data_IF_130626285624
#
_entry.id   IF_130626285624
#
_cell.length_a   1.000
_cell.length_b   1.000
_cell.length_c   1.000
_cell.angle_alpha   90.00
_cell.angle_beta   90.00
_cell.angle_gamma   90.00
#
_symmetry.space_group_name_H-M   'P 1'
#
loop_
_entity.id
_entity.type
_entity.pdbx_description
1 polymer ?
#
# COMPACT_ATOMS: atom_id res chain seq x y z
N UNK A 1 11.51 16.20 17.91
CA UNK A 1 11.68 16.91 18.25
C UNK A 1 11.10 16.86 18.05
N UNK A 2 11.05 16.99 17.57
CA UNK A 2 10.58 16.87 17.57
C UNK A 2 10.04 16.81 17.56
N UNK A 3 10.53 16.80 17.02
CA UNK A 3 10.12 17.11 16.72
C UNK A 3 8.88 17.74 16.58
N UNK A 4 8.83 17.87 16.74
CA UNK A 4 8.77 18.06 16.40
C UNK A 4 7.94 18.15 15.86
N UNK A 5 8.21 18.57 15.43
CA UNK A 5 7.67 18.66 15.06
C UNK A 5 8.04 18.91 14.71
N UNK A 6 8.05 19.03 14.49
CA UNK A 6 8.29 19.26 14.37
C UNK A 6 8.44 19.49 14.47
N UNK A 7 9.31 19.51 14.12
CA UNK A 7 9.74 19.59 14.16
C UNK A 7 9.80 19.46 13.97
N UNK A 8 9.68 19.70 13.78
CA UNK A 8 9.55 19.30 13.47
C UNK A 8 9.64 19.54 13.14
N UNK A 9 9.46 19.94 12.46
CA UNK A 9 10.14 19.98 12.49
C UNK A 9 10.24 20.14 12.57
N UNK A 10 11.11 20.02 12.28
CA UNK A 10 11.69 19.73 12.79
C UNK A 10 12.28 20.26 12.86
N UNK A 11 12.42 20.54 12.23
CA UNK A 11 13.15 20.33 11.96
C UNK A 11 13.24 20.91 11.83
N UNK A 12 13.89 21.10 11.06
CA UNK A 12 13.99 21.19 10.55
C UNK A 12 14.77 21.41 9.87
N UNK A 13 15.30 21.22 9.66
CA UNK A 13 14.95 21.54 8.13
C UNK A 13 15.92 20.67 7.33
N UNK A 14 16.73 20.91 7.34
CA UNK A 14 18.18 20.41 6.20
C UNK A 14 18.29 19.06 6.31
N UNK A 15 18.24 18.64 7.17
CA UNK A 15 18.36 16.94 7.19
C UNK A 15 16.95 16.55 6.89
N UNK A 16 16.33 17.14 6.58
CA UNK A 16 14.70 16.73 6.35
C UNK A 16 15.02 15.26 5.07
N UNK A 17 15.81 15.39 4.17
CA UNK A 17 15.89 14.56 3.23
C UNK A 17 16.46 12.69 4.07
N UNK A 18 17.50 13.33 4.85
CA UNK A 18 17.53 11.72 5.70
C UNK A 18 16.79 11.76 6.66
N UNK A 19 15.52 12.51 7.48
CA UNK A 19 14.91 12.39 8.53
C UNK A 19 13.40 11.30 7.82
N UNK A 20 13.38 12.15 6.12
CA UNK A 20 12.08 11.26 5.48
C UNK A 20 12.16 9.96 5.05
N UNK A 21 13.41 9.58 4.86
CA UNK A 21 14.10 8.54 4.42
C UNK A 21 13.85 7.51 5.64
N UNK A 22 14.08 7.91 6.52
CA UNK A 22 14.04 6.85 7.85
C UNK A 22 12.43 6.94 8.24
N UNK A 23 11.76 8.24 7.95
CA UNK A 23 10.30 8.14 8.55
C UNK A 23 9.60 6.86 7.02
N UNK A 24 9.96 6.78 6.30
CA UNK A 24 9.71 5.99 5.02
C UNK A 24 9.93 4.34 5.70
N UNK A 25 11.18 4.52 6.02
CA UNK A 25 11.68 3.33 6.24
C UNK A 25 10.96 2.84 7.56
N UNK A 26 11.33 3.51 7.89
CA UNK A 26 10.51 3.01 9.75
C UNK A 26 8.74 3.20 10.13
N UNK A 27 8.48 3.47 9.90
CA UNK A 27 6.61 3.69 10.30
C UNK A 27 5.97 3.92 8.80
N UNK A 28 6.62 4.61 7.56
CA UNK A 28 5.27 5.12 6.64
C UNK A 28 5.10 4.37 5.25
N UNK A 29 6.13 2.75 5.62
CA UNK A 29 5.58 1.74 4.76
C UNK A 29 4.07 1.50 4.91
N UNK A 30 3.15 1.24 5.85
CA UNK A 30 2.01 0.70 5.68
C UNK A 30 1.06 2.52 5.02
N UNK A 31 1.47 3.23 5.58
CA UNK A 31 0.41 4.54 5.00
C UNK A 31 0.76 4.70 3.35
N UNK A 32 2.04 3.91 2.78
CA UNK A 32 2.95 4.06 1.40
C UNK A 32 2.15 2.93 0.57
N UNK A 33 2.18 2.01 1.24
CA UNK A 33 1.17 0.92 1.12
C UNK A 33 -0.36 1.17 0.69
N UNK A 34 -0.64 1.55 1.76
CA UNK A 34 -2.50 1.88 1.51
C UNK A 34 -2.79 3.18 0.46
N UNK A 35 -1.67 3.53 0.46
CA UNK A 35 -1.98 4.84 -1.14
C UNK A 35 -1.45 4.22 -2.17
N UNK A 36 -0.91 2.99 -2.26
CA UNK A 36 -1.19 2.34 -3.67
C UNK A 36 -1.94 1.47 -3.88
N UNK A 37 -2.76 0.96 -3.04
CA UNK A 37 -4.17 0.11 -3.13
C UNK A 37 -4.63 1.40 -3.36
N UNK A 38 -5.02 2.43 -3.00
CA UNK A 38 -5.67 3.82 -3.45
C UNK A 38 -5.71 3.97 -5.04
N UNK A 39 -4.31 3.82 -5.36
CA UNK A 39 -4.40 3.70 -6.71
C UNK A 39 -4.67 2.52 -7.74
N UNK A 40 -5.04 1.78 -7.31
CA UNK A 40 -5.76 0.47 -7.81
C UNK A 40 -7.10 0.97 -8.59
N UNK A 41 -7.30 0.43 -9.97
CA UNK A 41 -8.44 0.37 -10.28
C UNK A 41 -9.83 -0.06 -9.59
N UNK A 42 -10.81 0.95 -9.52
CA UNK A 42 -11.61 0.33 -8.29
C UNK A 42 -12.20 -1.06 -8.36
N UNK A 43 -12.60 -1.43 -9.09
CA UNK A 43 -12.92 -2.79 -9.24
C UNK A 43 -11.95 -3.37 -8.61
N UNK A 44 -10.41 -3.31 -8.97
CA UNK A 44 -9.60 -4.65 -8.42
C UNK A 44 -9.73 -3.78 -7.04
N UNK A 45 -9.37 -2.95 -6.11
CA UNK A 45 -9.25 -2.07 -4.77
C UNK A 45 -10.44 -2.72 -4.12
N UNK A 46 -11.56 -3.00 -4.57
CA UNK A 46 -12.54 -3.56 -4.06
C UNK A 46 -12.48 -4.87 -3.54
N UNK A 47 -11.73 -5.73 -4.49
CA UNK A 47 -11.53 -7.52 -4.05
C UNK A 47 -10.20 -7.42 -3.68
N UNK A 48 -9.19 -6.54 -3.82
CA UNK A 48 -8.47 -6.42 -3.21
C UNK A 48 -8.18 -6.34 -1.16
N UNK A 49 -8.91 -5.40 -1.53
CA UNK A 49 -9.53 -5.20 0.11
C UNK A 49 -10.46 -6.23 1.03
N UNK A 50 -11.41 -6.61 -0.30
CA UNK A 50 -12.29 -7.75 0.54
C UNK A 50 -11.31 -8.99 0.99
N UNK A 51 -10.07 -9.25 0.41
CA UNK A 51 -9.03 -10.37 0.43
C UNK A 51 -8.43 -9.61 1.89
N UNK A 52 -7.84 -8.81 1.92
CA UNK A 52 -6.98 -8.79 2.66
C UNK A 52 -7.29 -7.78 4.18
N UNK A 53 -8.54 -7.60 3.87
CA UNK A 53 -9.05 -6.21 5.37
C UNK A 53 -9.87 -7.25 5.68
N UNK A 54 -10.42 -7.64 5.24
CA UNK A 54 -11.87 -8.78 5.86
C UNK A 54 -11.61 -10.17 5.55
N UNK A 55 -10.45 -10.89 4.83
CA UNK A 55 -10.19 -11.95 4.93
C UNK A 55 -11.29 -13.26 4.38
N UNK A 56 -11.51 -12.66 3.43
CA UNK A 56 -12.45 -13.33 2.73
C UNK A 56 -11.45 -14.48 1.82
N UNK A 57 -12.63 -15.88 2.00
CA UNK A 57 -11.75 -16.53 0.57
C UNK A 57 -12.08 -16.02 -0.55
N UNK A 58 -11.81 -16.16 -1.86
CA UNK A 58 -11.76 -15.95 -2.92
C UNK A 58 -12.88 -16.35 -3.61
N UNK A 59 -13.59 -17.99 -2.89
CA UNK A 59 -14.42 -18.02 -3.24
C UNK A 59 -15.80 -17.00 -2.73
N UNK A 60 -15.69 -16.81 -1.30
CA UNK A 60 -16.43 -15.86 -1.00
C UNK A 60 -16.60 -14.57 -1.34
N UNK A 61 -15.97 -14.06 -2.26
CA UNK A 61 -15.36 -13.09 -2.65
C UNK A 61 -16.40 -13.08 -4.12
N UNK A 62 -15.90 -14.26 -4.85
CA UNK A 62 -16.58 -14.11 -6.33
C UNK A 62 -17.82 -14.69 -6.06
N UNK A 63 -18.32 -15.18 -5.20
CA UNK A 63 -20.05 -15.41 -4.84
C UNK A 63 -20.35 -13.74 -4.28
N UNK A 64 -19.98 -13.46 -3.68
CA UNK A 64 -20.22 -12.14 -3.38
C UNK A 64 -20.71 -10.80 -4.40
N UNK A 65 -19.80 -11.19 -5.16
CA UNK A 65 -19.57 -10.04 -6.47
C UNK A 65 -19.86 -10.86 -7.89
N UNK A 66 -20.68 -11.88 -7.70
CA UNK A 66 -21.12 -12.24 -8.67
C UNK A 66 -20.07 -12.58 -10.20
N UNK A 67 -18.76 -13.20 -9.29
CA UNK A 67 -18.00 -13.11 -10.79
C UNK A 67 -17.25 -14.87 -10.19
N UNK A 68 -16.34 -15.04 -10.85
CA UNK A 68 -15.65 -16.07 -11.09
C UNK A 68 -14.60 -16.32 -9.81
N UNK A 69 -14.13 -17.44 -9.24
CA UNK A 69 -13.25 -17.69 -8.60
C UNK A 69 -11.90 -17.03 -9.36
N UNK A 70 -11.89 -17.51 -10.64
CA UNK A 70 -10.65 -17.02 -11.67
C UNK A 70 -10.47 -15.70 -12.11
N UNK A 71 -11.44 -14.96 -12.09
CA UNK A 71 -11.44 -13.60 -12.07
C UNK A 71 -10.79 -13.02 -10.99
N UNK A 72 -11.72 -13.41 -9.74
CA UNK A 72 -10.20 -12.65 -8.41
C UNK A 72 -9.52 -13.12 -8.48
N UNK A 73 -9.08 -14.46 -8.49
CA UNK A 73 -7.83 -14.18 -8.98
C UNK A 73 -6.95 -13.71 -9.09
N UNK A 74 -6.84 -13.14 -10.83
CA UNK A 74 -6.46 -12.70 -11.53
C UNK A 74 -6.35 -11.19 -10.99
N UNK A 75 -7.64 -10.39 -10.63
CA UNK A 75 -7.71 -9.26 -10.01
C UNK A 75 -6.70 -9.09 -8.57
N UNK A 76 -6.68 -9.79 -8.09
CA UNK A 76 -5.68 -10.21 -6.70
C UNK A 76 -4.50 -10.30 -7.34
N UNK A 77 -3.83 -11.33 -8.07
CA UNK A 77 -2.57 -10.86 -8.70
C UNK A 77 -2.18 -9.74 -9.28
N UNK A 78 -3.09 -9.38 -10.12
CA UNK A 78 -2.36 -8.37 -10.72
C UNK A 78 -2.17 -7.00 -9.47
N UNK A 79 -2.85 -6.94 -8.97
CA UNK A 79 -2.72 -5.65 -7.75
C UNK A 79 -1.70 -6.31 -6.85
N UNK A 80 -1.00 -7.79 -6.82
CA UNK A 80 0.22 -7.64 -6.06
C UNK A 80 1.18 -7.36 -6.83
N UNK A 81 0.80 -7.85 -8.27
CA UNK A 81 1.74 -7.14 -8.91
C UNK A 81 2.42 -5.78 -9.13
N UNK A 82 1.38 -5.01 -8.81
CA UNK A 82 1.51 -3.64 -9.23
C UNK A 82 1.80 -3.07 -7.78
N UNK A 83 1.80 -3.41 -6.20
CA UNK A 83 2.11 -3.32 -5.24
C UNK A 83 3.76 -3.45 -5.04
N UNK A 84 4.03 -4.91 -5.62
CA UNK A 84 5.31 -5.07 -5.42
C UNK A 84 6.57 -4.40 -6.36
N UNK A 85 5.76 -4.08 -7.63
CA UNK A 85 7.03 -3.27 -8.50
C UNK A 85 7.18 -2.11 -8.17
N UNK A 86 5.94 -1.24 -7.11
CA UNK A 86 6.48 -0.02 -6.64
C UNK A 86 6.96 -0.19 -5.32
N UNK A 87 6.92 -1.16 -4.36
CA UNK A 87 7.71 -1.12 -3.78
C UNK A 87 9.12 -1.76 -3.48
N UNK A 88 9.52 -2.64 -4.80
CA UNK A 88 10.59 -2.54 -5.42
C UNK A 88 11.21 -1.28 -5.56
N UNK A 89 10.41 -0.43 -6.36
CA UNK A 89 11.25 0.89 -6.60
C UNK A 89 11.67 1.62 -5.39
N UNK A 90 10.62 1.58 -4.08
CA UNK A 90 11.12 2.27 -3.47
C UNK A 90 12.42 1.96 -2.65
N UNK A 91 12.57 0.73 -2.47
CA UNK A 91 13.41 -0.21 -1.49
C UNK A 91 14.77 0.57 -2.91
N UNK A 92 14.50 0.70 -4.38
CA UNK A 92 15.79 0.52 -5.00
C UNK A 92 16.17 2.03 -4.64
N UNK A 93 15.76 2.99 -4.44
CA UNK A 93 16.02 4.47 -4.46
C UNK A 93 16.44 4.39 -2.98
N UNK A 94 16.29 4.04 -2.27
CA UNK A 94 16.89 3.91 -0.62
C UNK A 94 17.95 3.42 -0.22
#
# INVERSE_FOLDING_TARGET
PSRGLGDVYKRQAMETSYDLEEEITAYNLGEYIDHLIEELPERRRVIFNLSRKEHKSYKEIAFQLNISEKTVENQISEALKFLKKNIMLLIWFI
#
